data_IF_092071636401
#
_entry.id   IF_092071636401
#
_cell.length_a   1.000
_cell.length_b   1.000
_cell.length_c   1.000
_cell.angle_alpha   90.00
_cell.angle_beta   90.00
_cell.angle_gamma   90.00
#
_symmetry.space_group_name_H-M   'P 1'
#
loop_
_entity.id
_entity.type
_entity.pdbx_description
1 polymer ?
#
# COMPACT_ATOMS: atom_id res chain seq x y z
N UNK A 1 -46.07 -63.46 -15.19
CA UNK A 1 -46.22 -62.14 -14.33
C UNK A 1 -44.70 -61.48 -14.01
N UNK A 2 -44.54 -60.51 -13.96
CA UNK A 2 -43.65 -59.37 -14.35
C UNK A 2 -42.47 -59.91 -13.45
N UNK A 3 -40.93 -59.70 -13.86
CA UNK A 3 -40.05 -59.82 -13.25
C UNK A 3 -39.64 -58.07 -13.49
N UNK A 4 -39.62 -57.26 -12.45
CA UNK A 4 -39.19 -55.73 -12.36
C UNK A 4 -37.46 -55.47 -12.34
N UNK A 5 -36.88 -55.55 -13.38
CA UNK A 5 -35.15 -54.94 -13.12
C UNK A 5 -34.87 -53.27 -12.50
N UNK A 6 -34.95 -53.13 -11.18
CA UNK A 6 -34.86 -51.88 -10.66
C UNK A 6 -32.94 -51.49 -11.03
N UNK A 7 -33.48 -50.44 -12.24
CA UNK A 7 -31.98 -49.54 -12.26
C UNK A 7 -31.86 -49.32 -11.27
N UNK A 8 -30.72 -48.94 -10.64
CA UNK A 8 -29.53 -48.03 -9.62
C UNK A 8 -29.11 -47.07 -10.09
N UNK A 9 -29.35 -45.81 -10.55
CA UNK A 9 -28.60 -44.58 -10.80
C UNK A 9 -28.02 -43.82 -9.86
N UNK A 10 -26.77 -44.29 -9.63
CA UNK A 10 -26.01 -43.67 -8.78
C UNK A 10 -25.43 -41.91 -9.28
N UNK A 11 -26.08 -41.25 -8.49
CA UNK A 11 -25.39 -39.63 -8.80
C UNK A 11 -23.94 -39.69 -8.40
N UNK A 12 -23.01 -39.27 -9.20
CA UNK A 12 -21.71 -39.00 -9.72
C UNK A 12 -21.53 -37.71 -9.07
N UNK A 13 -20.99 -37.60 -8.02
CA UNK A 13 -20.89 -35.81 -7.38
C UNK A 13 -19.68 -35.40 -8.24
N UNK A 14 -19.71 -34.91 -8.98
CA UNK A 14 -18.37 -34.04 -9.69
C UNK A 14 -17.93 -32.74 -8.82
N UNK A 15 -16.81 -33.07 -8.03
CA UNK A 15 -16.34 -32.12 -7.54
C UNK A 15 -16.06 -31.42 -8.67
N UNK A 16 -16.29 -30.61 -9.20
CA UNK A 16 -15.76 -29.23 -9.62
C UNK A 16 -15.04 -28.92 -8.35
N UNK A 17 -13.53 -28.75 -8.63
CA UNK A 17 -12.42 -28.33 -7.69
C UNK A 17 -12.49 -27.17 -8.46
N UNK A 18 -12.75 -25.96 -7.93
CA UNK A 18 -12.42 -24.24 -8.72
C UNK A 18 -10.97 -24.86 -8.34
N UNK A 19 -10.21 -24.65 -9.28
CA UNK A 19 -8.80 -24.51 -9.70
C UNK A 19 -8.79 -22.82 -9.20
N UNK A 20 -8.79 -22.30 -8.31
CA UNK A 20 -7.92 -20.72 -7.83
C UNK A 20 -6.84 -21.05 -8.71
N UNK A 21 -7.59 -20.30 -10.37
CA UNK A 21 -6.37 -19.95 -11.14
C UNK A 21 -5.20 -18.70 -10.18
N UNK A 22 -3.93 -19.34 -10.03
CA UNK A 22 -2.86 -18.86 -9.56
C UNK A 22 -2.94 -17.66 -10.38
N UNK A 23 -2.73 -16.74 -9.41
CA UNK A 23 -2.78 -14.84 -9.31
C UNK A 23 -1.89 -14.95 -10.07
N UNK A 24 -1.45 -14.19 -11.67
CA UNK A 24 -0.13 -14.20 -12.47
C UNK A 24 0.82 -13.61 -11.83
N UNK A 25 2.17 -13.73 -11.89
CA UNK A 25 3.00 -13.03 -11.34
C UNK A 25 3.65 -11.89 -11.94
N UNK A 26 4.15 -11.02 -10.97
CA UNK A 26 4.50 -10.05 -11.55
C UNK A 26 3.91 -8.56 -11.78
N UNK A 27 2.73 -8.98 -10.60
CA UNK A 27 1.70 -7.65 -10.49
C UNK A 27 0.76 -7.57 -9.19
N UNK A 28 0.32 -6.51 -9.28
CA UNK A 28 -0.02 -5.64 -7.83
C UNK A 28 -2.04 -6.01 -8.10
N UNK A 29 -2.71 -6.87 -7.12
CA UNK A 29 -3.87 -6.36 -7.42
C UNK A 29 -4.01 -4.84 -6.85
N UNK A 30 -5.63 -4.47 -7.13
CA UNK A 30 -5.93 -3.44 -6.52
C UNK A 30 -6.02 -2.94 -4.82
N UNK A 31 -6.17 -4.03 -4.28
CA UNK A 31 -6.29 -4.06 -2.97
C UNK A 31 -5.12 -3.91 -2.69
N UNK A 32 -3.76 -4.42 -2.97
CA UNK A 32 -2.37 -4.22 -3.10
C UNK A 32 -1.48 -2.68 -3.59
N UNK A 33 -2.23 -2.15 -4.49
CA UNK A 33 -1.88 -0.71 -5.11
C UNK A 33 -2.77 -0.15 -4.27
N UNK A 34 -3.49 -0.09 -3.53
CA UNK A 34 -3.89 0.72 -2.51
C UNK A 34 -3.19 0.50 -1.17
N UNK A 35 -2.87 -0.66 -1.00
CA UNK A 35 -2.14 -0.46 0.19
C UNK A 35 -0.62 0.47 -0.17
N UNK A 36 -0.11 0.02 -1.18
CA UNK A 36 1.23 0.77 -1.59
C UNK A 36 1.17 2.57 -1.68
N UNK A 37 0.28 2.62 -2.51
CA UNK A 37 -0.01 4.23 -2.30
C UNK A 37 -0.24 5.02 -0.87
N UNK A 38 -0.85 4.17 -0.22
CA UNK A 38 -1.33 4.43 1.47
C UNK A 38 0.09 4.66 1.99
N UNK A 39 1.16 3.27 1.54
CA UNK A 39 2.57 3.30 2.14
C UNK A 39 3.41 4.39 1.66
N UNK A 40 3.37 4.45 0.45
CA UNK A 40 4.35 5.56 0.13
C UNK A 40 3.62 7.09 0.12
N UNK A 41 2.52 7.23 0.48
CA UNK A 41 1.81 8.75 1.19
C UNK A 41 2.53 8.79 2.69
N UNK A 42 2.31 7.92 3.55
CA UNK A 42 2.89 7.73 4.55
C UNK A 42 4.23 8.00 4.84
N UNK A 43 5.54 7.39 3.80
CA UNK A 43 6.53 7.77 3.23
C UNK A 43 6.85 9.03 3.51
N UNK A 44 6.44 9.54 2.36
CA UNK A 44 6.18 11.22 1.53
C UNK A 44 6.07 12.36 3.21
N UNK A 45 4.62 11.82 3.73
CA UNK A 45 4.94 12.63 4.70
C UNK A 45 5.85 12.44 5.70
N UNK A 46 5.97 11.89 6.53
CA UNK A 46 7.38 11.54 7.35
C UNK A 46 8.37 12.39 7.05
N UNK A 47 9.06 11.94 5.75
CA UNK A 47 9.87 12.62 5.29
C UNK A 47 10.15 13.98 4.89
N UNK A 48 8.80 14.49 4.25
CA UNK A 48 8.60 15.80 4.05
C UNK A 48 8.30 16.46 5.20
N UNK A 49 8.01 15.92 6.65
CA UNK A 49 7.73 16.47 8.16
C UNK A 49 8.83 16.64 8.41
N UNK A 50 10.20 15.95 8.57
CA UNK A 50 11.00 15.69 8.90
C UNK A 50 11.87 16.60 8.05
N UNK A 51 12.15 16.77 6.84
CA UNK A 51 13.12 18.32 6.58
C UNK A 51 12.45 19.95 6.58
N UNK A 52 10.85 19.59 6.93
CA UNK A 52 10.02 20.75 6.56
C UNK A 52 10.27 21.34 8.44
N UNK A 53 10.73 20.90 9.49
CA UNK A 53 10.98 21.23 10.80
C UNK A 53 12.18 21.40 11.10
N UNK A 54 13.32 20.70 10.00
CA UNK A 54 14.39 21.69 10.04
C UNK A 54 14.90 23.35 9.05
N UNK A 55 16.27 23.14 9.92
CA UNK A 55 15.75 24.90 9.27
C UNK A 55 16.15 24.80 7.76
N UNK A 56 15.74 25.82 6.95
CA UNK A 56 14.98 27.26 7.67
C UNK A 56 13.91 27.33 7.62
N UNK A 57 12.83 26.50 7.04
CA UNK A 57 11.64 26.05 7.19
C UNK A 57 10.66 26.17 8.18
N UNK A 58 11.05 25.64 9.31
CA UNK A 58 10.12 25.68 10.75
C UNK A 58 9.06 25.58 11.24
N UNK A 59 8.01 24.30 10.11
CA UNK A 59 6.73 24.63 9.86
C UNK A 59 6.14 23.61 11.18
N UNK A 60 6.97 22.80 12.29
CA UNK A 60 5.85 22.52 13.05
C UNK A 60 5.81 21.04 12.40
N UNK A 61 5.77 20.38 11.86
CA UNK A 61 5.48 19.37 10.92
C UNK A 61 5.01 18.06 11.44
N UNK A 62 6.88 17.87 11.81
CA UNK A 62 7.12 16.64 12.78
C UNK A 62 6.54 16.30 13.84
N UNK A 63 6.01 17.28 14.61
CA UNK A 63 5.30 16.97 15.76
C UNK A 63 3.55 16.26 15.36
N UNK A 64 3.47 17.14 13.84
CA UNK A 64 2.25 16.84 13.39
C UNK A 64 1.62 15.14 12.72
N UNK A 65 2.94 15.20 12.69
CA UNK A 65 3.30 13.53 11.74
C UNK A 65 3.05 12.32 13.10
N UNK A 66 4.14 12.61 13.95
CA UNK A 66 3.95 11.70 15.48
C UNK A 66 2.46 11.64 15.49
N UNK A 67 1.62 12.14 16.05
CA UNK A 67 0.36 12.48 15.81
C UNK A 67 -0.69 11.32 15.16
N UNK A 68 -0.15 11.50 13.77
CA UNK A 68 -0.71 10.74 12.90
C UNK A 68 -0.05 9.40 13.13
N UNK A 69 0.92 9.33 13.02
CA UNK A 69 1.37 8.13 13.46
C UNK A 69 0.91 7.74 14.67
N UNK A 70 0.94 8.10 15.70
CA UNK A 70 0.50 7.48 17.09
C UNK A 70 -1.04 6.80 16.96
N UNK A 71 -1.96 7.84 16.32
CA UNK A 71 -3.31 7.52 16.03
C UNK A 71 -3.65 6.67 15.35
N UNK A 72 -2.49 6.35 13.98
CA UNK A 72 -2.86 5.59 12.84
C UNK A 72 -2.40 4.36 12.94
N UNK A 73 -1.23 4.33 13.21
CA UNK A 73 -0.13 3.36 13.61
C UNK A 73 -0.41 1.91 13.20
N UNK A 74 -1.98 1.65 13.63
CA UNK A 74 -1.90 0.05 13.61
C UNK A 74 -2.44 -0.05 12.31
N UNK A 75 -3.19 0.67 11.84
CA UNK A 75 -3.75 1.15 9.99
C UNK A 75 -2.49 1.18 9.00
N UNK A 76 -1.55 1.98 9.55
CA UNK A 76 -0.35 1.93 8.45
C UNK A 76 0.44 0.69 9.02
N UNK A 77 0.80 -0.30 9.76
CA UNK A 77 1.17 -1.42 9.93
C UNK A 77 0.38 -2.49 9.19
N UNK A 78 -0.26 -2.35 8.96
CA UNK A 78 -1.68 -3.41 8.48
C UNK A 78 -1.28 -3.37 6.99
N UNK A 79 -1.44 -1.73 6.28
CA UNK A 79 -1.05 -1.69 4.76
C UNK A 79 0.37 -2.07 4.66
N UNK A 80 1.37 -1.76 5.66
CA UNK A 80 2.51 -2.25 5.34
C UNK A 80 2.99 -3.66 4.85
N UNK A 81 1.99 -4.26 5.94
CA UNK A 81 2.39 -5.47 6.04
C UNK A 81 1.53 -6.37 4.39
N UNK A 82 0.28 -5.89 3.90
CA UNK A 82 -0.17 -6.64 2.80
C UNK A 82 0.91 -6.26 1.90
N UNK A 83 1.41 -4.71 1.72
CA UNK A 83 2.24 -4.78 0.86
C UNK A 83 3.72 -5.34 0.49
N UNK A 84 3.96 -5.93 2.28
CA UNK A 84 5.26 -6.32 2.20
C UNK A 84 4.81 -7.82 1.29
N UNK A 85 4.28 -8.53 2.18
CA UNK A 85 3.54 -9.71 1.45
C UNK A 85 3.55 -10.01 0.02
N UNK A 86 2.46 -8.83 -0.60
CA UNK A 86 2.55 -8.67 -2.40
C UNK A 86 4.43 -8.59 -3.14
N UNK A 87 5.18 -7.85 -1.77
CA UNK A 87 6.75 -7.65 -2.62
C UNK A 87 7.22 -8.73 -2.50
N UNK A 88 7.15 -9.70 -1.53
CA UNK A 88 7.90 -11.16 -1.03
C UNK A 88 6.69 -12.10 -2.61
N UNK A 89 5.30 -12.05 -2.85
CA UNK A 89 5.50 -13.27 -3.39
C UNK A 89 5.52 -13.15 -4.92
N UNK A 90 5.76 -11.54 -5.46
CA UNK A 90 5.73 -10.98 -6.94
C UNK A 90 7.70 -10.43 -7.57
N UNK A 91 8.33 -10.35 -5.87
CA UNK A 91 9.17 -10.22 -6.39
C UNK A 91 10.34 -10.48 -5.67
N UNK A 92 9.97 -12.28 -4.81
CA UNK A 92 11.04 -12.60 -4.36
C UNK A 92 12.66 -11.95 -4.38
N UNK A 93 13.32 -12.57 -5.71
CA UNK A 93 14.63 -12.29 -5.90
C UNK A 93 14.87 -10.97 -5.68
N UNK A 94 14.25 -9.53 -5.91
CA UNK A 94 14.27 -8.11 -6.00
C UNK A 94 13.99 -7.86 -4.60
N UNK A 95 13.60 -8.59 -3.64
CA UNK A 95 13.04 -8.73 -2.43
C UNK A 95 14.44 -8.99 -1.06
N UNK A 96 15.53 -10.18 -1.72
CA UNK A 96 16.43 -10.88 -1.36
C UNK A 96 17.38 -9.90 -1.99
N UNK A 97 17.67 -9.35 -2.86
CA UNK A 97 18.91 -8.37 -3.38
C UNK A 97 18.52 -6.75 -3.55
N UNK A 98 17.37 -6.44 -3.35
CA UNK A 98 17.21 -5.07 -2.53
C UNK A 98 16.14 -4.70 -1.82
N UNK A 99 16.34 -5.18 0.02
CA UNK A 99 15.42 -4.99 0.76
C UNK A 99 15.28 -3.53 0.89
N UNK A 100 16.02 -2.86 0.60
CA UNK A 100 15.13 -1.31 1.23
C UNK A 100 13.93 -1.09 -0.34
N UNK A 101 13.95 -1.83 -1.49
CA UNK A 101 12.73 -1.56 -2.10
C UNK A 101 11.61 -1.97 -1.30
N UNK A 102 11.45 -2.77 -0.54
CA UNK A 102 10.60 -3.53 0.01
C UNK A 102 10.44 -3.37 0.94
N UNK A 103 11.07 -2.72 1.81
CA UNK A 103 10.43 -1.72 3.60
C UNK A 103 10.06 -0.17 3.17
N UNK A 104 9.88 -0.08 1.79
CA UNK A 104 9.61 1.53 1.78
C UNK A 104 10.67 2.24 1.96
N UNK A 105 11.99 1.91 1.68
CA UNK A 105 12.95 2.58 1.73
C UNK A 105 13.46 2.87 0.14
N UNK A 106 12.95 2.96 -0.61
CA UNK A 106 12.19 4.15 -2.12
C UNK A 106 12.20 5.27 -1.30
N UNK A 107 12.70 5.99 0.16
CA UNK A 107 12.56 6.96 0.33
C UNK A 107 14.02 7.80 0.07
N UNK A 108 14.46 7.14 -0.55
CA UNK A 108 15.79 8.17 -1.51
C UNK A 108 15.42 9.32 -2.50
N UNK A 109 13.97 9.06 -3.26
CA UNK A 109 13.60 9.80 -4.21
C UNK A 109 12.54 11.05 -3.64
N UNK A 110 12.22 10.57 -2.22
CA UNK A 110 11.02 11.75 -1.13
C UNK A 110 12.27 12.74 -0.46
N UNK A 111 13.62 12.56 -0.33
CA UNK A 111 14.46 12.98 0.37
C UNK A 111 15.26 13.59 -0.33
N UNK A 112 14.86 13.53 -2.21
CA UNK A 112 16.07 14.49 -2.93
C UNK A 112 14.85 15.45 -3.47
N UNK A 113 13.62 15.58 -3.03
CA UNK A 113 11.82 16.06 -3.20
C UNK A 113 12.99 18.27 -3.03
N UNK A 114 13.13 19.01 -4.03
CA UNK A 114 13.44 20.15 -3.45
C UNK A 114 12.57 20.82 -2.18
N UNK A 115 12.58 20.98 -0.98
CA UNK A 115 12.35 21.60 -0.04
C UNK A 115 11.57 23.49 -0.32
N UNK A 116 10.50 23.33 -0.16
CA UNK A 116 10.48 25.00 -0.08
C UNK A 116 9.14 25.01 0.47
N UNK A 117 8.77 26.25 0.69
CA UNK A 117 7.86 27.00 1.19
C UNK A 117 6.21 26.16 1.47
N UNK A 118 6.32 26.20 -0.18
CA UNK A 118 5.01 25.88 -0.42
C UNK A 118 4.74 24.59 -0.02
N UNK A 119 6.00 23.72 -0.51
CA UNK A 119 5.70 22.13 -0.05
C UNK A 119 5.47 21.60 1.22
N UNK A 120 6.36 23.12 2.20
CA UNK A 120 5.83 22.56 3.57
C UNK A 120 4.72 22.96 4.12
N UNK A 121 3.87 23.78 3.59
CA UNK A 121 2.43 24.11 3.67
C UNK A 121 1.69 22.90 3.05
N UNK A 122 2.18 22.93 2.04
CA UNK A 122 1.42 21.77 1.11
C UNK A 122 1.46 20.13 2.68
N UNK A 123 2.63 19.88 3.33
CA UNK A 123 2.84 18.75 4.11
C UNK A 123 2.09 18.99 5.44
N UNK A 124 2.27 20.10 5.97
CA UNK A 124 1.29 20.42 7.14
C UNK A 124 0.32 20.73 7.17
N UNK A 125 -0.80 21.13 5.46
CA UNK A 125 -1.93 20.88 5.70
C UNK A 125 -2.62 19.84 5.24
N UNK A 126 -1.87 18.85 4.26
CA UNK A 126 -2.01 17.01 4.79
C UNK A 126 -2.39 16.52 5.59
N UNK A 127 -1.05 16.84 6.96
CA UNK A 127 -1.08 16.19 8.02
C UNK A 127 -2.21 16.70 8.79
N UNK A 128 -2.42 18.42 8.81
CA UNK A 128 -3.68 18.67 9.38
C UNK A 128 -5.28 18.06 9.19
N UNK A 129 -5.08 18.50 8.03
CA UNK A 129 -6.30 17.33 7.44
C UNK A 129 -6.33 16.02 7.65
N UNK A 130 -5.61 15.01 8.11
CA UNK A 130 -5.27 13.97 8.77
C UNK A 130 -6.13 13.62 9.79
N UNK A 131 -5.30 14.59 10.60
CA UNK A 131 -5.49 14.66 12.25
C UNK A 131 -7.17 15.08 12.13
N UNK A 132 -7.77 16.14 11.44
CA UNK A 132 -8.91 16.54 11.86
C UNK A 132 -10.56 15.87 10.96
N UNK A 133 -9.97 15.03 9.59
CA UNK A 133 -10.46 14.15 8.94
C UNK A 133 -10.94 13.07 8.85
N UNK A 134 -9.52 12.51 9.99
CA UNK A 134 -9.02 11.29 10.32
C UNK A 134 -8.92 10.33 8.86
N UNK A 135 -8.47 8.76 9.12
CA UNK A 135 -7.96 7.60 8.42
C UNK A 135 -8.41 7.76 6.91
N UNK A 136 -9.94 7.89 6.48
CA UNK A 136 -10.37 8.14 5.19
C UNK A 136 -10.00 9.43 4.88
N UNK A 137 -9.57 10.43 5.00
CA UNK A 137 -9.23 11.51 4.42
C UNK A 137 -7.26 11.29 4.11
N UNK A 138 -6.44 10.31 5.12
CA UNK A 138 -5.37 10.13 4.75
C UNK A 138 -5.33 8.99 3.16
N UNK A 139 -6.17 8.31 3.11
CA UNK A 139 -6.61 6.89 2.33
C UNK A 139 -6.96 8.02 0.77
N UNK A 140 -7.80 8.71 0.80
CA UNK A 140 -7.98 10.19 -0.31
C UNK A 140 -6.92 10.73 -0.72
N UNK A 141 -6.29 11.42 0.21
CA UNK A 141 -4.74 11.96 -0.18
C UNK A 141 -3.97 10.77 -0.85
N UNK A 142 -3.87 9.59 -0.36
CA UNK A 142 -2.80 8.92 -0.87
C UNK A 142 -3.38 8.29 -2.73
N UNK A 143 -5.01 8.30 -2.79
CA UNK A 143 -5.33 7.73 -3.98
C UNK A 143 -5.19 8.66 -5.27
N UNK A 144 -4.88 10.41 -4.64
CA UNK A 144 -4.68 11.38 -5.89
C UNK A 144 -3.01 11.39 -5.91
N UNK A 145 -2.11 11.32 -4.90
CA UNK A 145 -0.91 11.29 -5.09
C UNK A 145 -0.38 11.00 -5.87
N UNK A 146 0.44 11.79 -7.20
CA UNK A 146 1.38 11.20 -8.33
C UNK A 146 2.39 9.55 -7.84
N UNK A 147 2.38 8.94 -8.65
CA UNK A 147 2.68 7.46 -8.40
C UNK A 147 4.45 8.11 -9.01
N UNK A 148 5.17 8.49 -7.96
CA UNK A 148 6.39 9.05 -8.44
C UNK A 148 7.71 8.41 -9.25
N UNK A 149 7.29 6.84 -8.30
CA UNK A 149 7.92 5.74 -8.76
C UNK A 149 7.35 4.96 -9.90
N UNK A 150 8.26 5.32 -11.24
CA UNK A 150 8.15 4.92 -12.66
C UNK A 150 8.44 3.01 -12.39
N UNK A 151 6.70 3.01 -12.40
CA UNK A 151 6.48 1.28 -12.77
C UNK A 151 7.72 -0.35 -12.44
N UNK A 152 8.19 0.20 -10.90
CA UNK A 152 8.39 -1.61 -10.45
C UNK A 152 7.02 -2.07 -10.75
N UNK A 153 6.55 -2.32 -10.29
CA UNK A 153 4.86 -2.89 -10.47
C UNK A 153 4.24 -2.72 -11.42
N UNK A 154 3.23 -3.82 -12.19
CA UNK A 154 2.51 -3.77 -12.78
C UNK A 154 1.23 -3.83 -12.61
N UNK A 155 0.02 -3.18 -12.26
CA UNK A 155 -1.27 -3.63 -12.05
C UNK A 155 -1.71 -4.77 -12.82
N UNK A 156 -2.11 -6.27 -12.02
CA UNK A 156 -2.89 -7.22 -12.43
C UNK A 156 -4.11 -6.57 -13.19
N UNK A 157 -3.72 -6.97 -14.84
CA UNK A 157 -5.12 -6.83 -15.81
C UNK A 157 -5.91 -7.94 -15.21
#
# INVERSE_FOLDING_TARGET
MRRSVGLLVLPVLVWTGTALAAKPRGCFSANEIAAERIVRQGVRLREGARGCDGSPWHYHTWALWQQVDQRFGPQFARQTQIRQSAFVREFSKDFENRPSQSTGRLVTHYRDYPLSDVYCQGVQKQLQQTLSRGWGAFVRQASVAPDVVEFIYKPCQ
#
